data_IF_376437274310
#
_entry.id   IF_376437274310
#
_cell.length_a   1.000
_cell.length_b   1.000
_cell.length_c   1.000
_cell.angle_alpha   90.00
_cell.angle_beta   90.00
_cell.angle_gamma   90.00
#
_symmetry.space_group_name_H-M   'P 1'
#
loop_
_entity.id
_entity.type
_entity.pdbx_description
1 polymer ?
#
# COMPACT_ATOMS: atom_id res chain seq x y z
N UNK A 1 -12.72 -11.35 14.77
CA UNK A 1 -13.71 -10.73 14.72
C UNK A 1 -14.80 -11.51 13.57
N UNK A 2 -16.19 -11.88 13.93
CA UNK A 2 -16.69 -12.91 13.33
C UNK A 2 -16.75 -12.32 11.51
N UNK A 3 -16.65 -13.50 10.86
CA UNK A 3 -16.67 -12.84 9.30
C UNK A 3 -18.39 -12.12 8.72
N UNK A 4 -18.17 -11.16 8.28
CA UNK A 4 -19.73 -10.48 7.94
C UNK A 4 -20.68 -11.45 7.54
N UNK A 5 -20.00 -12.86 6.69
CA UNK A 5 -20.90 -13.62 6.08
C UNK A 5 -21.51 -14.83 7.42
N UNK A 6 -20.83 -14.66 8.61
CA UNK A 6 -21.48 -15.50 9.82
C UNK A 6 -22.53 -14.89 10.60
N UNK A 7 -22.27 -13.23 10.51
CA UNK A 7 -23.42 -12.34 10.89
C UNK A 7 -24.73 -12.41 9.74
N UNK A 8 -24.47 -12.58 8.52
CA UNK A 8 -26.01 -12.96 8.08
C UNK A 8 -26.59 -13.99 8.04
N UNK A 9 -26.11 -14.88 8.19
CA UNK A 9 -26.73 -16.17 8.05
C UNK A 9 -27.29 -16.36 9.59
N UNK A 10 -27.32 -15.32 10.52
CA UNK A 10 -28.08 -15.13 11.61
C UNK A 10 -29.10 -14.63 11.74
N UNK A 11 -29.15 -13.32 10.74
CA UNK A 11 -29.97 -12.26 9.94
C UNK A 11 -31.54 -12.66 9.10
N UNK A 12 -30.61 -13.80 8.66
CA UNK A 12 -31.77 -14.39 6.88
C UNK A 12 -32.48 -14.96 7.80
N UNK A 13 -33.59 -15.01 7.24
CA UNK A 13 -34.85 -15.75 7.51
C UNK A 13 -34.44 -17.40 6.67
N UNK A 14 -34.85 -18.77 7.46
CA UNK A 14 -34.14 -19.83 6.62
C UNK A 14 -34.52 -20.22 5.26
N UNK A 15 -35.78 -19.39 4.74
CA UNK A 15 -36.42 -19.43 3.35
C UNK A 15 -35.92 -18.54 2.55
N UNK A 16 -35.28 -17.35 3.25
CA UNK A 16 -34.70 -15.72 2.87
C UNK A 16 -33.29 -16.08 1.82
N UNK A 17 -33.14 -15.83 0.71
CA UNK A 17 -32.03 -15.98 -0.27
C UNK A 17 -31.40 -14.75 -0.37
N UNK A 18 -29.86 -14.72 -0.31
CA UNK A 18 -29.21 -13.66 -0.64
C UNK A 18 -29.10 -13.16 -2.39
N UNK A 19 -29.55 -12.50 -3.03
CA UNK A 19 -29.39 -12.26 -4.16
C UNK A 19 -28.25 -11.74 -4.61
N UNK A 20 -27.78 -10.62 -3.90
CA UNK A 20 -26.79 -9.85 -4.28
C UNK A 20 -26.31 -8.80 -2.69
N UNK A 21 -24.78 -8.88 -2.87
CA UNK A 21 -23.90 -8.30 -1.69
C UNK A 21 -22.90 -7.77 -2.19
N UNK A 22 -22.81 -6.12 -1.72
CA UNK A 22 -21.97 -4.88 -2.17
C UNK A 22 -21.84 -4.44 -0.75
N UNK A 23 -20.54 -3.42 -0.94
CA UNK A 23 -20.37 -2.92 0.13
C UNK A 23 -20.59 -1.18 -0.25
N UNK A 24 -20.97 -0.41 0.85
CA UNK A 24 -21.46 0.93 0.28
C UNK A 24 -20.61 2.12 1.36
N UNK A 25 -21.38 3.18 1.42
CA UNK A 25 -21.61 4.08 2.23
C UNK A 25 -22.68 4.51 2.42
N UNK A 26 -23.62 4.18 4.03
CA UNK A 26 -24.84 4.79 3.91
C UNK A 26 -24.61 6.60 4.85
N UNK A 27 -25.29 7.49 4.14
CA UNK A 27 -25.57 8.82 4.43
C UNK A 27 -27.01 8.94 4.95
N UNK A 28 -26.48 9.66 6.05
CA UNK A 28 -27.61 9.70 7.05
C UNK A 28 -27.71 11.14 7.49
N UNK A 29 -28.32 12.04 7.10
CA UNK A 29 -28.55 13.47 7.83
C UNK A 29 -26.93 14.34 7.75
N UNK A 30 -25.92 13.92 8.63
CA UNK A 30 -24.75 14.15 8.63
C UNK A 30 -23.57 13.24 9.07
N UNK A 31 -23.78 11.65 9.23
CA UNK A 31 -23.16 10.95 9.11
C UNK A 31 -22.99 10.08 7.61
N UNK A 32 -21.55 9.71 7.54
CA UNK A 32 -21.42 8.73 6.62
C UNK A 32 -20.70 7.36 7.35
N UNK A 33 -21.18 5.96 7.25
CA UNK A 33 -20.33 4.88 7.46
C UNK A 33 -20.62 3.82 6.60
N UNK A 34 -19.41 3.35 6.85
CA UNK A 34 -19.13 1.87 5.75
C UNK A 34 -20.31 1.04 6.12
N UNK A 35 -21.46 0.57 5.34
CA UNK A 35 -21.85 -0.53 5.35
C UNK A 35 -22.08 -1.79 4.53
N UNK A 36 -22.17 -2.98 4.49
CA UNK A 36 -22.40 -3.93 4.24
C UNK A 36 -23.93 -4.17 3.33
N UNK A 37 -24.09 -4.32 1.96
CA UNK A 37 -25.80 -4.16 2.10
C UNK A 37 -26.00 -5.27 1.04
N UNK A 38 -26.89 -5.72 1.31
CA UNK A 38 -27.34 -7.28 0.92
C UNK A 38 -28.65 -7.22 0.82
N UNK A 39 -29.11 -7.35 -0.55
CA UNK A 39 -30.54 -7.69 -1.33
C UNK A 39 -30.88 -9.55 -1.09
N UNK A 40 -32.05 -8.98 -0.51
CA UNK A 40 -32.60 -10.56 -0.33
C UNK A 40 -33.95 -10.48 -1.69
N UNK A 41 -34.37 -12.01 -1.87
CA UNK A 41 -35.77 -12.10 -2.51
C UNK A 41 -37.28 -11.13 -1.54
N UNK A 42 -36.90 -11.03 -0.53
CA UNK A 42 -38.25 -10.10 0.69
C UNK A 42 -37.72 -8.51 0.56
N UNK A 43 -36.62 -8.48 1.18
CA UNK A 43 -35.56 -7.27 1.46
C UNK A 43 -34.74 -6.51 1.65
N UNK A 44 -34.38 -5.52 1.55
CA UNK A 44 -32.61 -4.93 1.37
C UNK A 44 -31.82 -5.01 3.13
N UNK A 45 -31.40 -5.27 3.06
CA UNK A 45 -30.61 -5.48 4.37
C UNK A 45 -29.22 -4.54 4.36
N UNK A 46 -28.88 -3.59 5.37
CA UNK A 46 -27.83 -2.78 5.51
C UNK A 46 -27.31 -2.64 6.41
N UNK A 47 -26.04 -3.52 6.97
CA UNK A 47 -25.34 -4.26 8.58
C UNK A 47 -24.15 -2.97 8.28
N UNK A 48 -24.19 -1.93 9.18
CA UNK A 48 -23.09 -1.35 9.40
C UNK A 48 -21.89 -2.27 10.40
N UNK A 49 -20.66 -1.39 9.86
CA UNK A 49 -19.71 -2.48 11.08
C UNK A 49 -19.87 -2.32 12.39
N UNK A 50 -20.83 -1.10 13.04
CA UNK A 50 -21.32 -1.12 14.67
C UNK A 50 -22.37 -2.22 14.67
N UNK A 51 -22.44 -2.65 14.41
CA UNK A 51 -23.38 -4.20 14.48
C UNK A 51 -25.32 -3.21 14.34
N UNK A 52 -25.28 -2.04 13.56
CA UNK A 52 -26.73 -1.15 13.30
C UNK A 52 -27.02 -2.13 12.59
N UNK A 53 -28.03 -2.84 12.21
CA UNK A 53 -29.02 -3.20 11.09
C UNK A 53 -30.11 -2.44 10.71
N UNK A 54 -30.27 -2.16 9.47
CA UNK A 54 -31.36 -1.47 8.47
C UNK A 54 -31.90 -2.42 8.14
N UNK A 55 -33.47 -2.71 8.07
CA UNK A 55 -33.90 -3.57 7.50
C UNK A 55 -34.82 -2.70 6.70
N UNK A 56 -35.11 -3.10 5.02
CA UNK A 56 -35.85 -2.18 4.50
C UNK A 56 -36.94 -2.93 3.76
N UNK A 57 -38.06 -3.27 3.97
CA UNK A 57 -38.74 -4.18 2.98
C UNK A 57 -39.25 -3.78 2.05
N UNK A 58 -39.74 -4.35 0.71
CA UNK A 58 -39.60 -4.02 -0.90
C UNK A 58 -41.36 -2.94 -0.56
N UNK A 59 -41.93 -3.56 0.56
CA UNK A 59 -43.29 -3.11 0.47
C UNK A 59 -43.16 -1.77 1.41
N UNK A 60 -42.10 -1.25 1.96
CA UNK A 60 -41.68 -0.19 2.52
C UNK A 60 -41.19 0.76 1.71
N UNK A 61 -41.07 0.76 0.36
CA UNK A 61 -39.77 1.50 -0.73
C UNK A 61 -40.79 2.45 -1.67
N UNK A 62 -41.43 3.49 -1.61
CA UNK A 62 -42.00 4.31 -2.30
C UNK A 62 -41.48 4.48 -3.38
N UNK A 63 -40.08 5.29 -3.59
CA UNK A 63 -39.65 5.58 -4.67
C UNK A 63 -38.09 4.97 -4.36
N UNK A 64 -37.48 4.36 -5.47
CA UNK A 64 -35.54 4.20 -6.01
C UNK A 64 -35.32 5.53 -6.95
N UNK A 65 -34.25 6.36 -6.28
CA UNK A 65 -33.69 6.81 -7.50
C UNK A 65 -32.32 7.04 -7.23
N UNK A 66 -31.74 7.00 -8.66
CA UNK A 66 -30.00 6.18 -8.94
C UNK A 66 -29.57 7.52 -9.68
N UNK A 67 -28.61 8.29 -8.87
CA UNK A 67 -27.74 9.07 -9.50
C UNK A 67 -26.47 8.41 -9.80
N UNK A 68 -25.93 8.83 -10.82
CA UNK A 68 -24.80 8.36 -11.70
C UNK A 68 -23.97 9.50 -10.47
N UNK A 69 -22.64 9.46 -10.33
CA UNK A 69 -21.86 10.48 -9.76
C UNK A 69 -20.40 10.65 -10.11
N UNK A 70 -20.00 10.63 -11.46
CA UNK A 70 -18.81 10.08 -11.35
C UNK A 70 -18.10 11.46 -10.94
N UNK A 71 -17.30 11.24 -9.80
CA UNK A 71 -16.04 11.72 -9.38
C UNK A 71 -14.65 11.75 -9.51
N UNK A 72 -14.21 12.59 -10.07
CA UNK A 72 -12.71 13.01 -10.64
C UNK A 72 -11.68 12.79 -8.78
N UNK A 73 -10.73 11.66 -8.53
CA UNK A 73 -10.03 11.86 -7.79
C UNK A 73 -9.07 11.84 -8.07
N UNK A 74 -8.50 12.80 -8.36
CA UNK A 74 -6.63 12.76 -8.22
C UNK A 74 -5.93 12.01 -7.28
N UNK A 75 -5.73 10.79 -7.82
CA UNK A 75 -4.30 9.82 -6.63
C UNK A 75 -3.23 10.59 -7.38
N UNK A 76 -1.88 11.22 -6.52
CA UNK A 76 -1.12 11.71 -6.66
C UNK A 76 -0.45 10.53 -5.99
N UNK A 77 -0.16 9.45 -7.37
CA UNK A 77 0.44 8.51 -6.93
C UNK A 77 1.98 7.88 -8.11
N UNK A 78 1.92 8.84 -8.10
CA UNK A 78 3.38 9.62 -9.18
C UNK A 78 5.03 9.22 -9.15
N UNK A 79 5.51 8.30 -9.22
CA UNK A 79 7.07 7.90 -8.24
C UNK A 79 7.93 8.77 -8.86
N UNK A 80 7.64 9.71 -9.55
CA UNK A 80 8.41 10.87 -10.28
C UNK A 80 8.32 11.99 -9.05
N UNK A 81 7.55 12.18 -8.49
CA UNK A 81 7.07 13.21 -7.47
C UNK A 81 8.84 12.68 -6.28
N UNK A 82 9.04 11.51 -5.37
CA UNK A 82 9.18 11.24 -4.74
C UNK A 82 11.11 11.08 -5.19
N UNK A 83 10.71 10.63 -6.61
CA UNK A 83 12.47 10.78 -7.44
C UNK A 83 12.95 12.27 -7.73
N UNK A 84 12.09 13.19 -8.04
CA UNK A 84 12.11 14.51 -8.31
C UNK A 84 12.92 15.02 -7.05
N UNK A 85 11.79 15.17 -6.11
CA UNK A 85 12.08 15.96 -4.86
C UNK A 85 13.31 15.40 -4.17
N UNK A 86 13.22 13.87 -4.14
CA UNK A 86 14.91 13.24 -3.66
C UNK A 86 16.02 13.76 -4.38
N UNK A 87 15.90 13.99 -5.70
CA UNK A 87 17.10 14.23 -5.86
C UNK A 87 17.90 15.77 -5.97
N UNK A 88 16.44 16.42 -6.19
CA UNK A 88 16.33 17.83 -5.81
C UNK A 88 17.21 18.25 -4.06
N UNK A 89 16.53 17.34 -3.15
CA UNK A 89 17.18 17.57 -1.80
C UNK A 89 18.67 16.71 -1.78
N UNK A 90 18.77 15.55 -2.66
CA UNK A 90 20.01 15.17 -2.77
C UNK A 90 21.15 16.28 -3.15
N UNK A 91 20.82 17.53 -4.33
CA UNK A 91 21.84 18.07 -4.93
C UNK A 91 21.68 19.32 -4.28
N UNK A 92 20.91 19.62 -3.08
CA UNK A 92 20.54 20.83 -2.00
C UNK A 92 21.67 20.34 -1.00
N UNK A 93 21.17 19.43 -0.75
CA UNK A 93 22.25 18.92 0.54
C UNK A 93 23.67 18.62 0.16
N UNK A 94 24.06 18.19 -0.73
CA UNK A 94 25.24 17.59 -1.09
C UNK A 94 25.74 19.42 -1.52
N UNK A 95 25.10 20.31 -2.15
CA UNK A 95 25.73 21.69 -2.87
C UNK A 95 25.96 22.32 -1.25
N UNK A 96 25.26 21.78 -0.41
CA UNK A 96 25.24 22.94 1.41
C UNK A 96 26.51 22.16 1.74
N UNK A 97 26.63 21.24 1.83
CA UNK A 97 28.09 20.39 2.36
C UNK A 97 29.37 21.29 1.65
N UNK A 98 29.63 20.96 0.57
CA UNK A 98 30.37 22.23 -0.20
C UNK A 98 30.52 23.44 0.01
N UNK A 99 29.29 23.97 0.45
CA UNK A 99 29.27 25.97 0.22
C UNK A 99 29.66 25.82 1.99
N UNK A 100 29.51 25.51 3.01
CA UNK A 100 29.52 25.61 3.70
C UNK A 100 30.97 25.03 4.41
N UNK A 101 31.78 24.25 3.69
CA UNK A 101 33.50 23.70 4.48
C UNK A 101 34.29 24.55 3.99
N UNK A 102 35.24 24.97 4.35
CA UNK A 102 36.33 25.56 4.34
C UNK A 102 37.65 24.90 3.79
N UNK A 103 37.12 23.37 4.77
CA UNK A 103 38.41 22.48 3.86
C UNK A 103 37.67 21.13 3.02
N UNK A 104 39.14 20.66 2.34
CA UNK A 104 38.70 19.26 1.76
C UNK A 104 38.51 17.96 2.69
N UNK A 105 38.75 17.87 3.92
CA UNK A 105 38.56 16.76 4.33
C UNK A 105 37.25 16.42 4.93
N UNK A 106 35.78 17.72 4.72
CA UNK A 106 34.53 17.30 5.45
C UNK A 106 33.88 17.01 4.14
N UNK A 107 34.06 17.22 2.96
CA UNK A 107 32.91 16.79 1.84
C UNK A 107 33.48 15.45 1.20
N UNK A 108 34.75 14.91 1.50
CA UNK A 108 35.33 13.68 1.76
C UNK A 108 34.87 12.77 2.77
N UNK A 109 34.89 12.94 3.94
CA UNK A 109 33.95 12.34 4.69
C UNK A 109 32.16 12.21 4.65
N UNK A 110 31.61 13.25 4.06
CA UNK A 110 30.13 12.85 3.52
C UNK A 110 30.40 12.20 2.54
N UNK A 111 30.93 12.36 1.49
CA UNK A 111 30.88 10.85 0.56
C UNK A 111 31.33 9.59 0.74
N UNK A 112 32.51 9.56 1.83
CA UNK A 112 32.25 8.12 2.41
C UNK A 112 31.18 7.83 3.06
N UNK A 113 31.03 8.45 3.63
CA UNK A 113 29.41 8.42 4.79
C UNK A 113 28.13 8.11 4.02
N UNK A 114 27.92 8.74 2.83
CA UNK A 114 27.08 8.96 1.87
C UNK A 114 27.27 7.39 0.75
N UNK A 115 28.30 7.32 0.53
CA UNK A 115 28.90 6.30 -0.41
C UNK A 115 28.78 4.67 0.24
N UNK A 116 29.20 5.01 1.18
CA UNK A 116 29.05 3.57 2.19
C UNK A 116 27.45 3.53 2.96
N UNK A 117 26.35 3.96 3.13
CA UNK A 117 24.94 4.06 3.23
C UNK A 117 24.46 3.43 1.53
N UNK A 118 25.24 3.81 0.66
CA UNK A 118 24.49 3.61 -0.62
C UNK A 118 24.98 1.72 -0.99
N UNK A 119 26.23 1.97 -0.49
CA UNK A 119 26.98 0.55 -1.04
C UNK A 119 26.27 -0.73 0.15
N UNK A 120 25.96 -0.27 1.70
CA UNK A 120 25.58 -0.99 2.55
C UNK A 120 24.32 -1.35 2.00
N UNK A 121 23.28 -1.04 1.62
CA UNK A 121 22.18 -0.91 0.87
C UNK A 121 22.01 -1.50 -0.07
N UNK A 122 22.37 -1.28 -0.74
CA UNK A 122 22.90 -2.22 -2.25
C UNK A 122 23.05 -3.95 -1.89
N UNK A 123 23.94 -3.92 -1.16
CA UNK A 123 24.03 -5.44 -0.82
C UNK A 123 23.51 -5.73 -0.25
N UNK A 124 22.72 -5.46 1.15
CA UNK A 124 21.64 -5.67 2.02
C UNK A 124 20.43 -6.28 0.45
N UNK A 125 20.13 -5.92 -0.30
CA UNK A 125 19.11 -6.08 -0.71
C UNK A 125 19.97 -6.64 -1.92
N UNK A 126 20.75 -7.56 -2.39
CA UNK A 126 21.66 -8.44 -3.03
C UNK A 126 21.32 -9.67 -2.10
N UNK A 127 21.75 -9.94 -0.95
CA UNK A 127 21.36 -10.81 -0.29
C UNK A 127 19.90 -10.79 -0.01
N UNK A 128 18.65 -10.52 -0.05
CA UNK A 128 17.30 -10.32 -0.27
C UNK A 128 17.13 -11.26 -1.00
N UNK A 129 17.49 -10.92 -2.45
CA UNK A 129 17.48 -11.16 -3.91
C UNK A 129 18.02 -12.54 -4.54
N UNK A 130 19.03 -12.90 -3.39
CA UNK A 130 19.86 -14.17 -3.59
C UNK A 130 19.69 -15.22 -3.12
N UNK A 131 18.17 -14.87 -2.09
CA UNK A 131 17.43 -16.04 -1.91
C UNK A 131 18.22 -17.46 -0.92
N UNK A 132 19.44 -16.20 0.22
CA UNK A 132 20.07 -17.48 1.20
C UNK A 132 19.02 -18.69 1.53
N UNK A 133 17.64 -18.66 1.72
CA UNK A 133 17.21 -19.45 1.75
C UNK A 133 17.13 -21.10 1.13
N UNK A 134 17.11 -20.55 -0.32
CA UNK A 134 17.50 -21.26 -1.21
C UNK A 134 18.77 -22.22 -1.52
N UNK A 135 19.68 -21.51 -1.20
CA UNK A 135 21.21 -21.43 -0.93
C UNK A 135 21.33 -22.65 0.27
N UNK A 136 20.73 -21.89 1.75
CA UNK A 136 20.59 -23.00 2.66
C UNK A 136 20.00 -24.34 2.87
N UNK A 137 18.84 -24.10 1.86
CA UNK A 137 18.11 -25.62 1.67
C UNK A 137 18.88 -26.73 0.76
N UNK A 138 19.59 -25.84 -0.63
CA UNK A 138 20.44 -26.72 -1.01
C UNK A 138 22.22 -27.85 -0.74
N UNK A 139 22.28 -26.88 0.07
CA UNK A 139 23.10 -27.45 1.30
C UNK A 139 22.65 -28.83 2.34
N UNK A 140 21.42 -28.23 2.25
CA UNK A 140 20.66 -29.38 3.35
C UNK A 140 20.51 -30.84 2.36
N UNK A 141 20.52 -30.76 1.60
CA UNK A 141 20.40 -31.77 0.29
C UNK A 141 21.83 -32.25 -0.02
N UNK A 142 23.18 -32.01 0.26
CA UNK A 142 24.09 -32.98 -0.09
C UNK A 142 24.20 -34.59 0.00
N UNK A 143 23.79 -35.15 -0.42
CA UNK A 143 23.97 -36.80 0.17
C UNK A 143 25.78 -36.90 0.74
N UNK A 144 25.68 -36.80 2.33
CA UNK A 144 27.13 -37.79 2.95
C UNK A 144 27.04 -38.96 2.54
N UNK A 145 27.30 -39.31 1.22
CA UNK A 145 27.55 -40.99 0.37
C UNK A 145 29.09 -41.06 1.48
N UNK A 146 28.94 -41.82 2.52
CA UNK A 146 29.95 -42.73 3.16
C UNK A 146 30.36 -43.73 2.58
N UNK A 147 31.51 -43.37 1.80
CA UNK A 147 32.14 -44.56 1.21
C UNK A 147 33.68 -44.54 0.86
N UNK A 148 34.17 -44.87 2.17
CA UNK A 148 35.93 -45.61 1.86
C UNK A 148 36.81 -45.00 1.70
N UNK A 149 37.79 -44.54 2.56
CA UNK A 149 39.18 -44.82 2.49
C UNK A 149 40.17 -44.29 1.48
N UNK A 150 40.93 -43.51 1.65
CA UNK A 150 42.34 -43.39 1.97
C UNK A 150 43.15 -42.64 0.96
N UNK A 151 44.27 -41.80 2.17
CA UNK A 151 45.67 -41.34 1.88
C UNK A 151 45.41 -40.79 0.87
N UNK A 152 45.55 -39.47 0.62
CA UNK A 152 46.97 -38.28 0.68
C UNK A 152 47.16 -36.79 1.38
N UNK A 153 48.51 -36.94 2.36
CA UNK A 153 48.66 -36.38 3.39
C UNK A 153 49.62 -34.88 2.40
N UNK A 154 48.88 -33.37 2.56
CA UNK A 154 49.54 -32.22 1.94
C UNK A 154 48.37 -31.41 1.91
N UNK A 155 48.16 -30.13 2.02
CA UNK A 155 48.93 -29.36 2.96
C UNK A 155 47.49 -28.28 3.59
N UNK A 156 47.62 -28.37 4.65
CA UNK A 156 48.42 -27.41 5.59
C UNK A 156 48.16 -26.35 5.76
N UNK A 157 47.18 -25.23 5.32
CA UNK A 157 46.91 -23.65 5.31
C UNK A 157 45.32 -24.17 5.54
N UNK A 158 44.90 -24.42 6.91
CA UNK A 158 43.69 -23.87 7.34
C UNK A 158 43.57 -22.06 6.74
N UNK A 159 42.72 -22.08 5.64
CA UNK A 159 42.47 -20.57 5.22
C UNK A 159 41.29 -20.75 6.47
N UNK A 160 41.10 -19.76 7.11
CA UNK A 160 40.10 -19.43 8.10
C UNK A 160 38.64 -19.80 7.28
N UNK A 161 37.35 -20.31 8.52
CA UNK A 161 36.53 -20.53 6.70
C UNK A 161 36.40 -18.59 6.34
N UNK A 162 35.88 -19.00 5.39
CA UNK A 162 35.62 -17.90 4.34
C UNK A 162 34.41 -17.27 4.93
N UNK A 163 34.61 -16.18 5.48
CA UNK A 163 33.58 -14.74 6.70
C UNK A 163 33.43 -14.59 5.03
N UNK A 164 31.70 -14.93 4.95
CA UNK A 164 30.68 -14.79 4.11
C UNK A 164 31.01 -13.31 3.18
N UNK A 165 31.72 -13.29 2.07
CA UNK A 165 32.05 -12.06 1.66
C UNK A 165 31.47 -10.89 1.78
N UNK A 166 30.25 -11.25 1.19
CA UNK A 166 28.76 -9.94 1.41
C UNK A 166 28.50 -9.42 2.79
N UNK A 167 28.84 -10.44 3.85
CA UNK A 167 28.56 -9.73 5.51
C UNK A 167 29.73 -9.12 5.68
N UNK A 168 31.30 -9.63 5.41
CA UNK A 168 31.98 -8.57 5.99
C UNK A 168 32.11 -7.38 5.16
N UNK A 169 31.67 -7.32 3.60
CA UNK A 169 31.51 -5.79 3.12
C UNK A 169 30.25 -5.16 3.66
N UNK A 170 29.20 -6.22 4.18
CA UNK A 170 28.07 -5.14 4.98
C UNK A 170 28.42 -4.35 5.67
N UNK A 171 29.21 -5.12 7.15
CA UNK A 171 30.02 -4.33 8.42
C UNK A 171 30.97 -3.76 8.11
N UNK A 172 31.87 -3.87 7.18
CA UNK A 172 32.63 -2.74 6.59
C UNK A 172 32.06 -1.19 6.50
N UNK A 173 31.11 -1.41 5.35
CA UNK A 173 30.35 -0.31 4.95
C UNK A 173 29.22 0.58 6.16
N UNK A 174 28.98 -0.08 6.57
CA UNK A 174 28.08 0.71 8.27
C UNK A 174 29.39 0.55 9.05
N UNK A 175 30.52 0.32 9.39
CA UNK A 175 31.36 0.73 9.99
C UNK A 175 32.51 1.83 9.75
N UNK A 176 32.25 1.45 8.72
CA UNK A 176 33.45 3.13 8.13
C UNK A 176 31.93 4.19 8.04
N UNK A 177 31.09 4.34 7.46
CA UNK A 177 29.88 5.16 7.42
C UNK A 177 29.30 5.72 8.47
N UNK A 178 29.57 5.26 9.82
CA UNK A 178 29.13 5.19 11.35
C UNK A 178 30.70 5.94 11.66
N UNK A 179 31.65 5.50 11.56
CA UNK A 179 32.94 6.43 11.91
C UNK A 179 33.21 7.48 11.11
N UNK A 180 32.91 7.76 10.00
CA UNK A 180 33.33 8.77 8.98
C UNK A 180 32.30 9.82 9.40
N UNK A 181 30.39 9.39 9.75
CA UNK A 181 29.38 10.34 10.45
C UNK A 181 29.87 10.85 11.57
N UNK A 182 30.68 10.00 12.94
CA UNK A 182 31.17 10.50 14.02
C UNK A 182 32.25 11.59 13.60
N UNK A 183 33.38 11.19 13.33
CA UNK A 183 34.25 12.11 12.59
C UNK A 183 33.83 13.08 12.22
N UNK A 184 32.82 13.60 11.19
CA UNK A 184 32.07 14.76 10.51
C UNK A 184 31.61 16.02 11.87
N UNK A 185 30.90 14.74 13.13
CA UNK A 185 30.28 15.69 13.75
C UNK A 185 31.43 16.08 14.82
N UNK A 186 32.46 15.25 14.92
CA UNK A 186 34.12 16.16 15.96
C UNK A 186 33.99 17.58 15.44
N UNK A 187 34.70 16.87 13.94
CA UNK A 187 35.24 17.89 13.16
C UNK A 187 34.76 19.20 12.72
N UNK A 188 33.31 19.70 12.69
CA UNK A 188 32.69 20.50 12.07
C UNK A 188 31.91 21.13 13.33
N UNK A 189 31.99 22.42 13.88
CA UNK A 189 31.46 23.06 14.34
C UNK A 189 29.64 23.57 14.31
N UNK A 190 29.71 23.09 12.86
CA UNK A 190 27.88 23.75 12.27
C UNK A 190 27.45 22.48 12.23
N UNK A 191 25.98 22.97 13.34
CA UNK A 191 24.88 22.04 12.95
C UNK A 191 24.26 22.06 11.48
N UNK A 192 24.88 22.94 10.60
CA UNK A 192 24.11 23.26 8.95
C UNK A 192 24.71 22.05 7.87
N UNK A 193 26.09 21.72 8.47
CA UNK A 193 26.91 20.72 7.92
C UNK A 193 26.16 19.63 8.05
N UNK A 194 25.49 18.71 9.15
CA UNK A 194 25.21 18.09 9.79
C UNK A 194 23.77 17.65 8.78
N UNK A 195 23.11 18.77 8.99
CA UNK A 195 21.32 19.14 8.38
C UNK A 195 22.00 19.26 6.49
N UNK A 196 23.07 19.23 6.27
CA UNK A 196 22.57 19.19 4.63
C UNK A 196 23.49 17.73 4.22
N UNK A 197 24.21 17.18 4.90
CA UNK A 197 24.37 15.82 5.13
C UNK A 197 23.40 14.86 5.03
N UNK A 198 22.20 15.01 6.12
CA UNK A 198 20.72 14.80 6.51
C UNK A 198 19.57 14.54 5.07
N UNK A 199 20.25 16.56 4.70
CA UNK A 199 19.38 16.61 3.42
C UNK A 199 19.61 15.48 2.20
N UNK A 200 20.67 15.40 2.38
CA UNK A 200 21.60 14.62 0.84
C UNK A 200 21.06 13.11 1.27
N UNK A 201 21.29 12.54 2.31
CA UNK A 201 21.21 10.82 2.34
C UNK A 201 19.49 11.17 2.32
N UNK A 202 18.81 11.76 2.73
CA UNK A 202 17.23 11.77 2.60
C UNK A 202 17.14 11.99 1.04
N UNK A 203 17.53 13.06 0.53
CA UNK A 203 16.92 12.84 -0.79
C UNK A 203 17.28 11.92 -1.50
N UNK A 204 18.78 11.26 -1.27
CA UNK A 204 18.81 9.73 -2.18
C UNK A 204 17.99 8.49 -1.38
N UNK A 205 17.71 8.16 -0.49
CA UNK A 205 16.48 7.61 0.05
C UNK A 205 15.30 7.39 -0.71
N UNK A 206 15.20 8.94 -0.87
CA UNK A 206 13.50 9.10 -1.63
C UNK A 206 13.78 8.76 -2.89
N UNK A 207 14.66 9.21 -3.83
CA UNK A 207 15.04 8.85 -4.95
C UNK A 207 14.77 6.98 -5.11
N UNK A 208 15.73 6.90 -4.19
CA UNK A 208 15.28 5.06 -4.20
C UNK A 208 14.21 4.33 -3.85
N UNK A 209 13.49 5.25 -3.03
CA UNK A 209 11.94 4.62 -2.36
C UNK A 209 11.23 5.12 -3.64
N UNK A 210 11.13 6.45 -4.32
CA UNK A 210 10.67 6.33 -5.56
C UNK A 210 10.63 5.42 -6.82
N UNK A 211 12.14 4.85 -7.01
CA UNK A 211 12.60 3.67 -7.94
C UNK A 211 12.24 2.24 -7.77
N UNK A 212 12.25 2.03 -6.20
CA UNK A 212 11.72 1.21 -5.87
C UNK A 212 9.87 0.56 -6.11
N UNK A 213 9.03 1.74 -6.26
CA UNK A 213 7.72 1.74 -6.01
C UNK A 213 7.11 2.04 -7.42
N UNK A 214 8.24 2.32 -8.52
CA UNK A 214 7.72 2.47 -9.75
C UNK A 214 6.17 2.13 -9.80
N UNK A 215 6.48 0.28 -10.19
CA UNK A 215 5.43 -0.67 -10.45
C UNK A 215 4.17 -0.52 -9.45
N UNK A 216 4.03 0.28 -8.26
CA UNK A 216 3.08 0.98 -7.17
C UNK A 216 2.89 2.08 -7.08
N UNK A 217 3.21 3.04 -8.00
CA UNK A 217 3.02 4.68 -8.39
C UNK A 217 3.36 5.11 -9.96
N UNK A 218 2.22 4.00 -10.56
CA UNK A 218 2.43 3.91 -12.26
C UNK A 218 0.94 5.11 -12.77
N UNK A 219 1.56 6.76 -12.08
CA UNK A 219 1.25 8.10 -12.60
C UNK A 219 0.14 8.66 -11.72
N UNK A 220 0.01 9.90 -12.54
CA UNK A 220 -1.48 10.80 -12.13
C UNK A 220 -2.78 10.29 -12.82
N UNK A 221 -3.05 9.24 -12.11
CA UNK A 221 -4.52 8.42 -12.23
C UNK A 221 -5.44 9.37 -11.87
N UNK A 222 -5.84 9.97 -12.92
CA UNK A 222 -7.34 10.45 -12.50
C UNK A 222 -8.55 9.51 -12.71
N UNK A 223 -8.62 8.53 -11.40
CA UNK A 223 -9.35 7.73 -11.43
C UNK A 223 -10.50 8.07 -11.38
N UNK A 224 -11.38 8.12 -12.42
CA UNK A 224 -12.86 8.20 -12.60
C UNK A 224 -13.60 7.38 -11.39
N UNK A 225 -13.84 7.82 -10.65
CA UNK A 225 -14.49 6.98 -9.91
C UNK A 225 -16.05 6.69 -10.09
N UNK A 226 -16.76 6.12 -10.42
CA UNK A 226 -18.13 6.13 -11.46
C UNK A 226 -18.96 5.84 -9.48
N UNK A 227 -19.69 6.89 -9.08
CA UNK A 227 -20.18 6.10 -7.52
C UNK A 227 -21.72 6.10 -7.93
N UNK A 228 -22.32 5.12 -7.82
CA UNK A 228 -24.22 5.06 -7.43
C UNK A 228 -24.60 6.01 -6.23
N UNK A 229 -25.64 7.22 -6.13
CA UNK A 229 -25.90 7.36 -5.02
C UNK A 229 -27.52 6.79 -5.48
N UNK A 230 -27.68 6.11 -4.93
CA UNK A 230 -28.98 5.24 -4.48
C UNK A 230 -29.70 5.96 -3.20
N UNK A 231 -30.89 6.37 -3.20
CA UNK A 231 -31.48 7.00 -2.82
C UNK A 231 -33.20 6.58 -2.65
N UNK A 232 -33.70 5.89 -1.41
CA UNK A 232 -34.66 4.96 -1.18
C UNK A 232 -35.49 5.95 -0.18
N UNK A 233 -36.88 6.16 -0.91
CA UNK A 233 -37.99 7.07 -0.18
C UNK A 233 -38.42 5.81 0.39
N UNK A 234 -39.10 5.62 1.90
CA UNK A 234 -39.71 4.72 2.45
C UNK A 234 -41.14 5.77 2.68
N UNK A 235 -42.32 4.81 3.22
CA UNK A 235 -43.50 5.37 3.45
C UNK A 235 -43.31 6.12 4.51
N UNK A 236 -42.55 6.13 5.43
CA UNK A 236 -42.66 6.50 6.55
C UNK A 236 -41.50 8.44 6.12
N UNK A 237 -41.34 8.87 5.06
CA UNK A 237 -40.61 9.66 4.92
C UNK A 237 -39.43 9.98 5.24
N UNK A 238 -38.93 8.82 5.15
CA UNK A 238 -37.25 8.79 5.68
C UNK A 238 -36.68 8.39 4.17
N UNK A 239 -35.52 9.39 3.74
CA UNK A 239 -35.04 8.50 2.76
C UNK A 239 -33.65 8.43 3.23
N UNK A 240 -33.75 6.83 2.58
CA UNK A 240 -32.06 6.51 3.05
C UNK A 240 -30.94 6.66 1.67
N UNK A 241 -29.74 7.50 1.71
CA UNK A 241 -29.07 7.68 0.96
C UNK A 241 -27.73 6.42 0.85
N UNK A 242 -27.72 5.91 0.43
CA UNK A 242 -26.84 4.66 -0.36
C UNK A 242 -26.06 4.91 -1.19
N UNK A 243 -24.37 4.75 -1.18
CA UNK A 243 -23.48 5.37 -2.34
C UNK A 243 -22.59 3.84 -2.11
N UNK A 244 -23.05 3.52 -3.37
CA UNK A 244 -22.94 1.67 -3.68
C UNK A 244 -21.45 2.34 -4.92
N UNK A 245 -20.44 1.30 -4.79
CA UNK A 245 -19.68 1.29 -5.90
C UNK A 245 -20.41 0.01 -7.23
N UNK A 246 -20.65 0.94 -8.40
CA UNK A 246 -21.29 0.12 -9.10
C UNK A 246 -20.68 -1.30 -9.83
N UNK A 247 -20.98 -2.21 -9.21
CA UNK A 247 -21.12 -3.25 -9.78
C UNK A 247 -21.74 -3.43 -9.65
N UNK A 248 -21.86 -3.78 -11.49
CA UNK A 248 -22.97 -4.48 -12.78
C UNK A 248 -24.12 -5.41 -12.01
N UNK A 249 -23.47 -6.23 -11.49
CA UNK A 249 -24.24 -7.02 -10.95
C UNK A 249 -25.53 -6.65 -9.99
N UNK A 250 -25.04 -5.70 -8.73
CA UNK A 250 -26.08 -5.38 -8.16
C UNK A 250 -27.17 -4.08 -8.69
N UNK A 251 -26.70 -3.53 -9.39
CA UNK A 251 -27.28 -2.59 -10.09
C UNK A 251 -28.29 -3.42 -10.62
N UNK A 252 -27.98 -4.48 -11.46
CA UNK A 252 -29.31 -5.43 -12.53
C UNK A 252 -29.63 -6.35 -11.73
N UNK A 253 -29.43 -6.71 -10.41
CA UNK A 253 -30.59 -7.60 -9.38
C UNK A 253 -30.94 -6.22 -8.54
N UNK A 254 -30.55 -5.60 -8.13
CA UNK A 254 -31.80 -4.09 -7.94
C UNK A 254 -32.97 -3.64 -8.53
N UNK A 255 -32.47 -3.77 -9.69
CA UNK A 255 -33.53 -3.52 -10.67
C UNK A 255 -34.73 -4.02 -11.51
N UNK A 256 -34.44 -5.75 -11.19
CA UNK A 256 -34.95 -6.47 -11.19
C UNK A 256 -36.63 -7.05 -10.45
N UNK A 257 -35.66 -6.29 -8.97
CA UNK A 257 -36.13 -7.21 -7.44
C UNK A 257 -37.18 -5.62 -7.30
N UNK A 258 -37.08 -4.70 -7.65
CA UNK A 258 -37.47 -3.15 -7.09
C UNK A 258 -39.22 -2.88 -8.77
N UNK A 259 -38.85 -3.72 -9.77
CA UNK A 259 -39.74 -3.21 -10.86
C UNK A 259 -40.58 -4.22 -11.35
N UNK A 260 -40.10 -5.60 -10.23
CA UNK A 260 -41.01 -6.92 -10.75
C UNK A 260 -42.82 -6.89 -10.57
N UNK A 261 -42.94 -5.30 -9.14
CA UNK A 261 -44.32 -5.02 -9.22
C UNK A 261 -44.96 -3.70 -10.02
N UNK A 262 -45.63 -3.61 -10.72
CA UNK A 262 -46.48 -2.44 -11.02
C UNK A 262 -45.83 -0.78 -11.49
N UNK A 263 -44.47 -0.81 -10.82
CA UNK A 263 -43.52 0.40 -10.84
C UNK A 263 -43.59 1.28 -12.22
N UNK A 264 -43.63 2.25 -12.87
CA UNK A 264 -43.31 2.57 -13.94
C UNK A 264 -42.31 2.59 -14.14
N UNK A 265 -41.40 2.78 -15.06
CA UNK A 265 -39.99 2.51 -15.35
C UNK A 265 -39.11 3.70 -15.36
N UNK A 266 -38.28 3.65 -14.51
CA UNK A 266 -37.12 4.70 -13.85
C UNK A 266 -36.81 5.32 -15.12
N UNK A 267 -37.15 6.34 -15.37
CA UNK A 267 -36.69 7.20 -16.44
C UNK A 267 -34.80 7.88 -16.14
N UNK A 268 -34.09 7.10 -16.98
CA UNK A 268 -33.13 8.45 -16.52
C UNK A 268 -33.16 9.14 -16.78
N UNK A 269 -32.49 9.84 -15.83
CA UNK A 269 -32.66 11.39 -15.83
C UNK A 269 -31.06 11.56 -16.25
N UNK A 270 -31.48 12.13 -17.78
CA UNK A 270 -29.92 12.39 -18.32
C UNK A 270 -30.09 13.99 -17.29
N UNK A 271 -29.27 14.07 -16.59
CA UNK A 271 -28.78 15.64 -16.46
C UNK A 271 -27.71 15.63 -17.57
N UNK A 272 -28.49 16.37 -18.39
CA UNK A 272 -27.10 17.72 -19.22
C UNK A 272 -26.48 18.40 -18.52
N UNK A 273 -25.45 17.94 -18.29
CA UNK A 273 -23.93 18.56 -17.88
C UNK A 273 -23.25 19.35 -18.61
#
# INVERSE_FOLDING_TARGET
MPSTDDQLGELLAPEESVVAASTGTLTEASFRYPVSIVLTDRRLLCLSEGGRLVTVGYDSICTVRSYSRTTRTYRFADHRLPQGAGGLGALLGGAGVFALTTGVLVPLLALVTVGGLVVGEYARRQTDTLGLETVTAAWRHVPSHGGGTSTRRWSGRSVPDAIDEPRALLLGSVVAAVVSFVGLLVLTPGWLVVLSVVVLAGGLALVDYGVRHEDGLDGLELVRQRKLDVRIGTGDDRIISLRIDPSEEFIQQLSRVAFTDDAEPVQPVLSRS
#
